data_IF_093628257629
#
_entry.id   IF_093628257629
#
_cell.length_a   1.000
_cell.length_b   1.000
_cell.length_c   1.000
_cell.angle_alpha   90.00
_cell.angle_beta   90.00
_cell.angle_gamma   90.00
#
_symmetry.space_group_name_H-M   'P 1'
#
loop_
_entity.id
_entity.type
_entity.pdbx_description
1 polymer ?
#
# COMPACT_ATOMS: atom_id res chain seq x y z
N UNK A 1 -17.19 2.16 41.94
CA UNK A 1 -16.51 1.02 41.71
C UNK A 1 -15.24 1.25 41.67
N UNK A 2 -14.22 1.47 42.65
CA UNK A 2 -13.02 1.23 41.95
C UNK A 2 -12.55 0.38 41.24
N UNK A 3 -12.00 -0.13 39.65
CA UNK A 3 -11.59 -1.18 39.25
C UNK A 3 -9.88 -0.97 39.41
N UNK A 4 -9.78 -2.55 40.69
CA UNK A 4 -8.56 -2.83 40.92
C UNK A 4 -7.61 -2.41 39.67
N UNK A 5 -6.63 -1.80 39.87
CA UNK A 5 -6.08 -1.66 38.88
C UNK A 5 -5.12 -2.92 38.66
N UNK A 6 -5.53 -3.78 37.40
CA UNK A 6 -4.99 -4.53 37.04
C UNK A 6 -3.37 -4.57 36.36
N UNK A 7 -2.92 -5.41 36.76
CA UNK A 7 -1.10 -5.53 37.11
C UNK A 7 -0.97 -6.36 35.40
N UNK A 8 -0.91 -5.52 34.22
CA UNK A 8 -0.99 -5.72 32.92
C UNK A 8 1.04 -6.12 32.74
N UNK A 9 0.66 -6.79 31.70
CA UNK A 9 2.16 -7.65 31.03
C UNK A 9 2.99 -6.14 30.49
N UNK A 10 3.88 -6.74 29.74
CA UNK A 10 4.81 -5.26 29.03
C UNK A 10 4.25 -4.85 27.81
N UNK A 11 3.41 -6.05 27.12
CA UNK A 11 2.83 -5.41 26.07
C UNK A 11 1.37 -4.90 26.31
N UNK A 12 0.88 -4.52 28.02
CA UNK A 12 -0.51 -3.70 28.21
C UNK A 12 -1.23 -4.61 27.63
N UNK A 13 -2.49 -4.00 27.21
CA UNK A 13 -3.53 -4.53 25.90
C UNK A 13 -3.15 -5.24 24.56
N UNK A 14 -2.34 -5.51 24.92
CA UNK A 14 -1.77 -5.65 23.19
C UNK A 14 -1.35 -6.77 23.14
N UNK A 15 -1.50 -7.96 21.91
CA UNK A 15 -1.30 -9.27 22.01
C UNK A 15 0.78 -9.19 22.12
N UNK A 16 1.22 -9.47 22.51
CA UNK A 16 2.70 -9.78 22.95
C UNK A 16 3.07 -11.01 21.11
N UNK A 17 2.18 -11.89 21.07
CA UNK A 17 2.86 -12.67 20.01
C UNK A 17 2.37 -12.21 18.78
N UNK A 18 1.28 -11.54 18.15
CA UNK A 18 1.01 -10.57 17.04
C UNK A 18 2.35 -9.22 17.22
N UNK A 19 2.64 -8.76 18.22
CA UNK A 19 3.81 -8.26 18.22
C UNK A 19 5.36 -8.60 18.01
N UNK A 20 5.55 -10.13 18.28
CA UNK A 20 6.65 -10.66 18.04
C UNK A 20 6.80 -11.63 16.72
N UNK A 21 6.09 -11.89 16.32
CA UNK A 21 5.32 -12.65 14.67
C UNK A 21 4.89 -11.70 13.76
N UNK A 22 4.01 -10.88 14.06
CA UNK A 22 4.20 -10.19 12.60
C UNK A 22 4.39 -9.03 12.84
N UNK A 23 5.13 -8.09 13.95
CA UNK A 23 5.35 -6.68 14.38
C UNK A 23 4.36 -5.70 13.84
N UNK A 24 2.81 -6.20 14.70
CA UNK A 24 2.01 -5.58 14.55
C UNK A 24 1.35 -4.95 15.90
N UNK A 25 0.81 -3.99 16.72
CA UNK A 25 0.07 -3.76 17.64
C UNK A 25 -1.47 -4.08 17.63
N UNK A 26 -1.61 -5.43 18.22
CA UNK A 26 -2.77 -5.65 17.64
C UNK A 26 -3.79 -5.87 19.19
N UNK A 27 -4.83 -5.32 19.28
CA UNK A 27 -5.57 -5.26 20.38
C UNK A 27 -5.93 -6.84 20.55
N UNK A 28 -5.51 -7.35 22.17
CA UNK A 28 -6.04 -8.50 22.81
C UNK A 28 -7.55 -8.60 23.39
N UNK A 29 -7.41 -9.95 23.13
CA UNK A 29 -9.18 -10.27 23.56
C UNK A 29 -8.92 -10.52 25.61
N UNK A 30 -9.67 -9.85 25.77
CA UNK A 30 -10.28 -10.36 27.39
C UNK A 30 -10.37 -11.75 27.69
N UNK A 31 -10.74 -12.10 26.71
CA UNK A 31 -11.55 -13.24 27.14
C UNK A 31 -10.48 -14.43 26.74
N UNK A 32 -9.14 -13.87 25.94
CA UNK A 32 -8.10 -15.01 25.54
C UNK A 32 -6.83 -14.59 26.68
N UNK A 33 -7.43 -13.94 27.84
CA UNK A 33 -6.35 -13.87 28.85
C UNK A 33 -5.31 -14.64 29.23
N UNK A 34 -3.93 -14.49 29.72
CA UNK A 34 -3.26 -15.52 30.77
C UNK A 34 -2.65 -14.43 31.65
N UNK A 35 -2.36 -15.27 32.40
CA UNK A 35 -1.16 -15.06 33.55
C UNK A 35 0.26 -15.25 33.61
N UNK A 36 1.30 -14.60 33.78
CA UNK A 36 2.59 -15.18 33.59
C UNK A 36 3.13 -13.99 34.61
N UNK A 37 4.14 -14.36 34.95
CA UNK A 37 5.32 -13.76 36.22
C UNK A 37 4.63 -12.77 36.72
N UNK A 38 3.37 -13.07 37.28
CA UNK A 38 2.07 -11.81 37.94
C UNK A 38 1.48 -10.44 37.07
N UNK A 39 1.63 -10.77 35.67
CA UNK A 39 1.13 -9.96 35.31
C UNK A 39 0.01 -10.33 33.74
N UNK A 40 -0.81 -9.74 33.58
CA UNK A 40 -1.62 -10.39 32.92
C UNK A 40 -1.65 -9.84 31.25
N UNK A 41 -1.72 -11.06 30.35
CA UNK A 41 -1.57 -10.74 28.83
C UNK A 41 -2.36 -11.16 28.44
N UNK A 42 -2.66 -9.65 27.22
CA UNK A 42 -4.07 -10.19 26.65
C UNK A 42 -3.58 -10.96 24.45
N UNK A 43 -4.87 -11.75 24.23
CA UNK A 43 -4.19 -11.73 23.29
C UNK A 43 -5.84 -12.46 21.94
N UNK A 44 -5.27 -11.41 20.91
CA UNK A 44 -6.03 -11.57 19.74
C UNK A 44 -6.63 -12.74 19.99
N UNK A 45 -6.10 -13.93 19.87
CA UNK A 45 -6.96 -15.45 19.50
C UNK A 45 -6.48 -16.56 20.85
N UNK A 46 -7.63 -17.72 20.88
CA UNK A 46 -6.74 -18.65 21.81
C UNK A 46 -5.94 -19.11 21.11
N UNK A 47 -5.81 -19.28 19.97
CA UNK A 47 -4.23 -20.29 19.26
C UNK A 47 -2.90 -18.93 19.96
N UNK A 48 -2.84 -17.69 19.37
CA UNK A 48 -1.58 -17.15 20.38
C UNK A 48 -1.74 -17.14 21.95
N UNK A 49 -2.58 -17.23 22.33
CA UNK A 49 -2.85 -17.30 24.04
C UNK A 49 -2.00 -19.01 24.06
N UNK A 50 -2.16 -20.21 23.74
CA UNK A 50 -1.58 -21.09 23.48
C UNK A 50 -0.44 -21.41 23.36
N UNK A 51 0.18 -20.54 21.99
CA UNK A 51 1.15 -20.47 21.95
C UNK A 51 2.22 -19.74 22.66
N UNK A 52 1.73 -18.68 23.00
CA UNK A 52 2.56 -17.62 24.45
C UNK A 52 3.05 -18.62 25.49
N UNK A 53 1.82 -19.41 26.23
CA UNK A 53 1.67 -20.67 27.51
C UNK A 53 2.88 -21.65 26.84
N UNK A 54 3.41 -21.72 25.43
CA UNK A 54 4.23 -23.11 25.27
C UNK A 54 5.77 -22.26 25.86
N UNK A 55 5.88 -21.20 24.94
CA UNK A 55 7.20 -20.68 25.69
C UNK A 55 7.37 -19.44 25.84
N UNK A 56 6.35 -18.55 27.23
CA UNK A 56 6.30 -17.31 27.38
C UNK A 56 7.07 -16.45 27.29
N UNK A 57 8.73 -16.75 27.21
CA UNK A 57 9.85 -16.18 27.50
C UNK A 57 10.14 -14.99 26.12
N UNK A 58 9.91 -16.27 24.87
CA UNK A 58 10.34 -15.71 23.79
C UNK A 58 9.40 -14.02 23.71
N UNK A 59 8.23 -14.04 24.18
CA UNK A 59 7.27 -12.44 23.67
C UNK A 59 7.22 -11.89 24.81
N UNK A 60 8.15 -11.79 26.23
CA UNK A 60 8.01 -10.83 27.11
C UNK A 60 9.19 -9.80 26.67
N UNK A 61 9.06 -9.07 27.47
CA UNK A 61 10.68 -7.98 27.74
C UNK A 61 11.53 -8.20 28.86
N UNK A 62 12.68 -8.93 27.92
CA UNK A 62 13.82 -9.37 28.98
C UNK A 62 14.75 -8.15 29.59
N UNK A 63 16.17 -7.94 29.01
CA UNK A 63 16.75 -6.90 29.00
C UNK A 63 16.36 -5.62 28.81
N UNK A 64 16.01 -5.31 26.96
CA UNK A 64 15.92 -4.58 26.36
C UNK A 64 13.77 -4.15 26.68
N UNK A 65 13.85 -3.26 26.31
CA UNK A 65 12.06 -3.19 26.09
C UNK A 65 11.57 -3.75 24.60
N UNK A 66 10.32 -4.06 24.61
CA UNK A 66 9.91 -4.63 23.28
C UNK A 66 9.90 -3.44 22.12
N UNK A 67 10.31 -3.48 21.56
CA UNK A 67 10.37 -2.67 19.92
C UNK A 67 9.13 -2.26 19.76
N UNK A 68 8.31 -1.45 19.98
CA UNK A 68 7.15 -0.51 18.59
C UNK A 68 7.37 -1.38 17.17
N UNK A 69 5.83 -1.06 16.68
CA UNK A 69 6.41 -1.44 15.13
C UNK A 69 5.84 0.50 14.92
N UNK A 70 6.51 0.00 13.63
CA UNK A 70 6.67 1.79 13.00
C UNK A 70 5.27 2.20 12.78
N UNK A 71 4.62 3.40 12.97
CA UNK A 71 3.39 3.86 12.47
C UNK A 71 3.09 3.62 11.42
N UNK A 72 1.87 3.59 10.71
CA UNK A 72 1.37 3.51 9.27
C UNK A 72 -0.08 4.27 9.74
N UNK A 73 -0.14 5.10 8.70
CA UNK A 73 -1.28 6.27 8.64
C UNK A 73 -1.57 6.29 7.11
N UNK A 74 -2.97 6.44 7.01
CA UNK A 74 -3.99 6.35 6.03
C UNK A 74 -4.60 7.43 5.56
N UNK A 75 -4.53 8.11 4.55
CA UNK A 75 -5.07 9.61 4.73
C UNK A 75 -6.17 9.43 3.78
N UNK A 76 -7.40 9.65 4.19
CA UNK A 76 -8.67 9.63 3.54
C UNK A 76 -9.08 10.83 3.23
N UNK A 77 -10.08 11.36 2.31
CA UNK A 77 -10.60 12.26 1.54
C UNK A 77 -10.96 12.53 0.19
N UNK A 78 -11.43 13.84 -0.03
CA UNK A 78 -11.67 14.23 -1.44
C UNK A 78 -10.85 14.09 -1.95
N UNK A 79 -10.50 14.37 -2.98
CA UNK A 79 -9.54 14.67 -4.37
C UNK A 79 -9.28 16.57 -3.95
N UNK A 80 -7.92 17.14 -4.20
CA UNK A 80 -7.72 18.01 -3.96
C UNK A 80 -7.35 18.80 -2.43
N UNK A 81 -7.98 17.65 -1.60
CA UNK A 81 -7.88 18.10 -0.19
C UNK A 81 -6.12 18.60 0.64
N UNK A 82 -5.29 17.98 -0.48
CA UNK A 82 -4.19 18.48 0.27
C UNK A 82 -3.15 16.82 0.92
N UNK A 83 -4.31 15.80 1.20
CA UNK A 83 -3.83 14.75 1.21
C UNK A 83 -2.57 14.57 1.01
N UNK A 84 -1.98 14.37 -0.11
CA UNK A 84 -0.78 14.10 -0.56
C UNK A 84 0.22 14.71 0.23
N UNK A 85 0.25 15.87 0.28
CA UNK A 85 0.95 17.27 0.89
C UNK A 85 1.46 17.22 1.96
N UNK A 86 0.07 16.78 2.99
CA UNK A 86 -0.15 16.93 4.80
C UNK A 86 0.82 15.19 4.96
N UNK A 87 0.51 14.47 4.30
CA UNK A 87 1.26 13.15 4.09
C UNK A 87 2.59 13.17 4.14
N UNK A 88 3.10 13.58 3.25
CA UNK A 88 5.08 13.94 3.00
C UNK A 88 5.26 14.98 3.93
N UNK A 89 4.43 15.85 4.24
CA UNK A 89 4.71 17.06 5.97
C UNK A 89 4.99 15.97 7.01
N UNK A 90 4.27 14.85 7.29
CA UNK A 90 4.21 14.17 8.37
C UNK A 90 5.22 13.12 8.18
N UNK A 91 5.20 12.81 7.39
CA UNK A 91 6.18 11.60 7.05
C UNK A 91 7.94 12.04 7.11
N UNK A 92 8.44 13.21 6.47
CA UNK A 92 9.64 14.00 6.91
C UNK A 92 9.30 14.47 8.63
N UNK A 93 8.42 14.89 9.00
CA UNK A 93 9.15 15.30 10.38
C UNK A 93 8.95 14.12 11.33
N UNK A 94 8.18 12.94 11.21
CA UNK A 94 8.35 11.72 11.43
C UNK A 94 9.61 10.71 11.42
N UNK A 95 10.00 10.56 10.61
CA UNK A 95 10.84 9.91 9.79
C UNK A 95 10.37 8.92 9.23
N UNK A 96 9.06 8.50 8.61
CA UNK A 96 8.21 7.49 8.20
C UNK A 96 8.20 7.46 6.82
N UNK A 97 8.58 6.15 5.93
CA UNK A 97 7.77 6.26 4.75
C UNK A 97 6.69 6.47 3.93
N UNK A 98 6.64 7.52 2.86
CA UNK A 98 5.58 7.73 2.16
C UNK A 98 5.47 6.83 0.97
N UNK A 99 3.77 6.29 1.27
CA UNK A 99 3.84 5.57 -0.51
C UNK A 99 3.02 6.32 -1.09
N UNK A 100 2.70 7.19 -2.25
CA UNK A 100 2.54 8.05 -2.74
C UNK A 100 1.81 6.84 -3.98
N UNK A 101 0.16 6.39 -3.11
CA UNK A 101 -0.47 5.30 -3.86
C UNK A 101 -0.61 5.33 -4.96
N UNK A 102 -1.13 6.44 -5.75
CA UNK A 102 -1.16 7.07 -7.62
C UNK A 102 0.01 6.74 -8.20
N UNK A 103 0.89 7.29 -7.44
CA UNK A 103 2.05 7.09 -8.10
C UNK A 103 2.75 5.45 -8.31
N UNK A 104 2.23 4.81 -7.43
CA UNK A 104 2.48 3.32 -7.29
C UNK A 104 2.00 2.73 -8.02
N UNK A 105 0.57 2.73 -8.56
CA UNK A 105 -0.75 2.13 -9.79
C UNK A 105 -0.35 2.47 -10.75
N UNK A 106 0.65 3.66 -11.27
CA UNK A 106 1.15 4.00 -12.67
C UNK A 106 2.04 3.25 -12.83
N UNK A 107 3.23 3.21 -11.91
CA UNK A 107 3.99 1.88 -11.74
C UNK A 107 3.23 0.53 -12.24
N UNK A 108 2.40 -0.15 -11.48
CA UNK A 108 2.52 -0.89 -11.96
C UNK A 108 2.10 -0.87 -13.75
N UNK A 109 1.37 -0.23 -14.57
CA UNK A 109 0.46 -0.26 -15.37
C UNK A 109 1.41 0.27 -16.63
N UNK A 110 2.62 0.84 -16.46
CA UNK A 110 3.33 2.22 -17.11
C UNK A 110 3.89 0.62 -17.99
N UNK A 111 5.13 -0.10 -17.77
CA UNK A 111 5.25 -1.04 -18.56
C UNK A 111 4.44 -1.90 -19.80
N UNK A 112 3.27 -1.17 -19.67
CA UNK A 112 1.79 -2.28 -20.61
C UNK A 112 1.34 -0.71 -21.24
N UNK A 113 1.34 0.32 -20.52
CA UNK A 113 0.46 1.36 -21.30
C UNK A 113 1.62 2.31 -21.90
N UNK A 114 2.93 2.28 -21.67
CA UNK A 114 4.00 3.14 -22.12
C UNK A 114 3.88 4.61 -21.88
N UNK A 115 2.62 4.89 -21.25
CA UNK A 115 2.80 6.39 -20.59
C UNK A 115 1.37 6.23 -18.97
N UNK A 116 2.00 7.22 -18.81
CA UNK A 116 1.09 7.69 -17.82
C UNK A 116 -0.31 7.68 -17.92
N UNK A 117 -1.28 7.75 -17.41
CA UNK A 117 -2.58 7.94 -17.59
C UNK A 117 -3.49 8.06 -16.52
N UNK A 118 -4.48 9.11 -17.04
CA UNK A 118 -5.38 9.94 -16.19
C UNK A 118 -5.72 11.44 -16.56
N UNK A 119 -6.85 12.06 -15.78
CA UNK A 119 -7.14 13.08 -16.38
C UNK A 119 -5.89 14.40 -16.24
N UNK A 120 -4.94 14.49 -15.80
CA UNK A 120 -3.72 15.12 -15.59
C UNK A 120 -2.71 15.09 -16.48
N UNK A 121 -2.71 13.88 -17.44
CA UNK A 121 -1.87 13.79 -18.33
C UNK A 121 -2.62 13.38 -19.93
N UNK A 122 -3.78 13.24 -19.81
CA UNK A 122 -5.08 13.53 -21.15
C UNK A 122 -4.93 14.25 -21.95
N UNK A 123 -4.43 16.17 -21.18
CA UNK A 123 -4.39 16.64 -21.65
C UNK A 123 -3.40 17.54 -22.88
N UNK A 124 -2.53 16.44 -23.32
CA UNK A 124 -1.95 17.13 -24.37
C UNK A 124 -1.46 15.78 -25.50
N UNK A 125 -1.84 16.62 -26.71
CA UNK A 125 -2.71 15.96 -28.03
C UNK A 125 -3.76 16.39 -28.54
N UNK A 126 -4.05 17.56 -28.84
CA UNK A 126 -4.63 17.79 -30.21
C UNK A 126 -3.41 18.35 -31.26
N UNK A 127 -2.69 18.62 -30.99
CA UNK A 127 -2.06 19.14 -31.92
C UNK A 127 -0.45 19.03 -31.79
N UNK A 128 -0.05 17.99 -33.00
CA UNK A 128 1.68 18.17 -33.29
C UNK A 128 1.72 16.86 -34.60
N UNK A 129 0.54 17.46 -35.24
CA UNK A 129 1.55 17.12 -36.87
C UNK A 129 1.06 17.94 -38.05
N UNK A 130 2.22 19.37 -37.58
CA UNK A 130 2.14 20.38 -38.85
C UNK A 130 3.72 19.91 -38.99
N UNK A 131 3.40 19.41 -39.93
CA UNK A 131 5.39 19.03 -40.36
C UNK A 131 5.43 20.23 -41.59
N UNK A 132 6.48 21.32 -41.06
CA UNK A 132 6.27 22.17 -42.03
C UNK A 132 7.33 21.49 -43.07
N UNK A 133 6.69 22.42 -44.13
CA UNK A 133 6.91 21.68 -45.81
C UNK A 133 8.10 22.62 -46.11
N UNK A 134 8.63 22.30 -47.06
CA UNK A 134 10.00 22.42 -47.92
C UNK A 134 11.24 21.65 -47.44
N UNK A 135 12.35 20.72 -48.32
CA UNK A 135 12.16 20.88 -49.49
C UNK A 135 12.39 19.93 -50.29
N UNK A 136 12.32 19.81 -51.31
CA UNK A 136 12.91 18.93 -53.16
C UNK A 136 13.31 17.08 -52.31
N UNK A 137 13.17 16.74 -53.47
CA UNK A 137 12.22 16.56 -55.07
C UNK A 137 12.39 15.16 -55.69
N UNK A 138 11.88 14.80 -56.85
CA UNK A 138 11.37 13.95 -57.82
C UNK A 138 11.30 12.12 -57.39
N UNK A 139 10.41 11.69 -57.30
CA UNK A 139 9.68 11.04 -58.22
C UNK A 139 8.59 9.86 -58.48
N UNK A 140 7.47 10.54 -59.55
CA UNK A 140 6.06 9.93 -59.56
C UNK A 140 6.00 8.08 -58.97
N UNK A 141 5.40 7.51 -58.13
CA UNK A 141 3.98 6.55 -58.31
C UNK A 141 3.07 6.10 -57.43
N UNK A 142 2.15 6.20 -57.14
CA UNK A 142 1.37 5.48 -56.42
C UNK A 142 0.39 4.49 -57.22
N UNK A 143 0.52 3.00 -56.23
CA UNK A 143 -0.70 3.04 -55.61
C UNK A 143 -0.75 2.16 -54.52
N UNK A 144 -1.32 3.22 -53.09
CA UNK A 144 -2.03 2.05 -52.34
C UNK A 144 -1.60 0.75 -51.94
N UNK A 145 -0.24 0.93 -50.85
CA UNK A 145 -0.15 -0.16 -50.20
C UNK A 145 -0.80 0.20 -48.65
N UNK A 146 -2.13 -0.23 -48.36
CA UNK A 146 -2.71 -0.28 -46.69
C UNK A 146 -1.22 -0.73 -45.74
N UNK A 147 -0.69 -0.09 -44.38
CA UNK A 147 -0.29 -0.55 -43.78
C UNK A 147 -1.00 -0.08 -42.20
N UNK A 148 -2.11 -1.14 -42.63
CA UNK A 148 -2.47 -1.19 -41.25
C UNK A 148 -1.35 -1.19 -40.24
N UNK A 149 -1.20 -0.01 -39.50
CA UNK A 149 -0.54 0.34 -37.97
C UNK A 149 -1.57 -0.13 -37.18
N UNK A 150 -2.48 -1.08 -36.62
CA UNK A 150 -3.09 -1.42 -35.53
C UNK A 150 -1.75 -1.30 -34.61
N UNK A 151 -1.83 -0.02 -33.59
CA UNK A 151 -1.63 0.03 -31.94
C UNK A 151 -1.93 -1.14 -31.54
N UNK A 152 -1.10 -1.97 -31.12
CA UNK A 152 -1.38 -3.62 -30.19
C UNK A 152 -1.80 -2.78 -29.09
N UNK A 153 -3.04 -2.46 -28.48
CA UNK A 153 -3.17 -2.31 -27.44
C UNK A 153 -2.64 -3.53 -26.91
N UNK A 154 -1.58 -3.61 -25.86
CA UNK A 154 -1.24 -5.02 -25.10
C UNK A 154 -2.10 -5.15 -24.21
N UNK A 155 -3.12 -6.51 -24.34
CA UNK A 155 -3.76 -6.96 -23.86
C UNK A 155 -4.18 -6.93 -22.26
N UNK A 156 -3.98 -5.49 -21.67
CA UNK A 156 -4.22 -5.46 -19.61
C UNK A 156 -4.67 -6.51 -19.54
N UNK A 157 -4.21 -6.90 -17.90
CA UNK A 157 -4.76 -7.86 -17.47
C UNK A 157 -6.06 -7.52 -16.84
N UNK A 158 -7.17 -8.14 -16.31
CA UNK A 158 -8.19 -7.25 -15.44
C UNK A 158 -7.86 -6.73 -14.72
N UNK A 159 -6.48 -6.99 -13.67
CA UNK A 159 -6.31 -6.41 -12.49
C UNK A 159 -5.57 -5.12 -13.27
N UNK A 160 -4.75 -5.01 -14.08
CA UNK A 160 -4.33 -3.48 -14.80
C UNK A 160 -5.32 -2.90 -15.09
N UNK A 161 -6.64 -3.03 -15.96
CA UNK A 161 -7.77 -2.90 -16.53
C UNK A 161 -8.12 -1.55 -15.19
N UNK A 162 -8.71 -2.62 -13.71
CA UNK A 162 -9.28 -2.10 -13.03
C UNK A 162 -8.61 -0.94 -12.72
N UNK A 163 -7.15 -0.81 -12.07
CA UNK A 163 -5.67 0.09 -11.88
C UNK A 163 -6.28 0.92 -12.67
N UNK A 164 -6.26 0.91 -14.40
CA UNK A 164 -6.42 1.83 -15.38
C UNK A 164 -7.72 2.44 -15.41
N UNK A 165 -8.38 2.36 -14.83
CA UNK A 165 -10.00 2.83 -14.28
C UNK A 165 -10.04 3.33 -13.42
N UNK A 166 -9.66 3.30 -12.19
CA UNK A 166 -9.52 3.49 -11.06
C UNK A 166 -8.76 5.04 -11.10
N UNK A 167 -7.48 5.04 -12.09
CA UNK A 167 -6.85 6.62 -12.54
C UNK A 167 -7.49 7.22 -13.53
N UNK A 168 -8.00 6.77 -14.37
CA UNK A 168 -9.15 7.50 -15.19
C UNK A 168 -10.06 8.31 -14.65
N UNK A 169 -10.81 7.33 -14.00
CA UNK A 169 -12.50 7.31 -13.48
C UNK A 169 -13.18 7.34 -12.03
N UNK A 170 -12.01 7.57 -11.29
CA UNK A 170 -11.73 7.44 -9.49
C UNK A 170 -12.93 6.03 -9.04
N UNK A 171 -13.06 4.96 -10.04
CA UNK A 171 -13.44 3.39 -10.28
C UNK A 171 -12.40 2.85 -8.39
N UNK A 172 -13.67 2.33 -7.97
CA UNK A 172 -13.40 1.32 -6.60
C UNK A 172 -12.26 0.34 -7.35
N UNK A 173 -10.97 -0.28 -7.34
CA UNK A 173 -9.74 -1.13 -6.73
C UNK A 173 -10.84 -2.39 -6.25
N UNK A 174 -10.86 -3.52 -7.11
CA UNK A 174 -11.09 -4.81 -6.54
C UNK A 174 -10.13 -5.07 -5.49
N UNK A 175 -11.26 -5.87 -4.13
CA UNK A 175 -10.30 -6.36 -2.94
C UNK A 175 -9.29 -6.86 -3.24
N UNK A 176 -9.40 -8.10 -4.37
CA UNK A 176 -8.23 -8.75 -4.73
C UNK A 176 -6.98 -8.44 -5.37
N UNK A 177 -7.55 -7.06 -6.11
CA UNK A 177 -5.73 -6.45 -6.21
C UNK A 177 -5.27 -5.37 -5.06
N UNK A 178 -6.20 -5.22 -4.30
CA UNK A 178 -5.89 -4.02 -3.14
C UNK A 178 -5.16 -5.31 -2.40
N UNK A 179 -5.77 -6.30 -1.89
CA UNK A 179 -4.89 -7.01 -0.59
C UNK A 179 -3.30 -7.89 -1.55
N UNK A 180 -3.32 -7.73 -2.73
CA UNK A 180 -1.89 -7.86 -3.16
C UNK A 180 -1.04 -6.93 -2.99
N UNK A 181 -1.39 -5.35 -2.94
CA UNK A 181 -0.68 -4.85 -3.14
C UNK A 181 -0.39 -4.24 -1.33
N UNK A 182 -1.35 -4.40 -0.60
CA UNK A 182 -1.66 -3.88 0.15
C UNK A 182 -1.04 -4.64 1.56
N UNK A 183 -0.80 -6.38 1.10
CA UNK A 183 -0.35 -7.13 2.19
C UNK A 183 1.08 -7.07 1.98
N UNK A 184 1.85 -6.43 1.05
CA UNK A 184 3.01 -6.32 1.17
C UNK A 184 3.88 -5.43 1.78
N UNK A 185 3.14 -3.98 1.61
CA UNK A 185 3.60 -2.74 2.61
C UNK A 185 3.35 -3.38 4.19
N UNK A 186 2.14 -4.26 4.49
CA UNK A 186 1.53 -4.23 5.72
C UNK A 186 2.94 -5.18 6.34
N UNK A 187 3.17 -6.28 5.82
CA UNK A 187 3.78 -7.63 6.48
C UNK A 187 5.52 -7.63 6.10
N UNK A 188 5.50 -7.08 5.05
CA UNK A 188 7.11 -6.32 4.57
C UNK A 188 7.20 -5.03 4.83
N UNK A 189 8.14 -4.42 6.23
CA UNK A 189 8.70 -3.15 5.80
C UNK A 189 9.20 -2.90 4.86
N UNK A 190 8.85 -1.61 3.82
CA UNK A 190 9.49 -1.20 2.54
C UNK A 190 10.98 -0.24 2.62
N UNK A 191 11.58 -1.13 3.60
CA UNK A 191 12.69 -0.22 4.18
C UNK A 191 14.27 -1.29 4.26
N UNK A 192 14.46 -1.56 3.18
CA UNK A 192 15.67 -2.14 3.01
C UNK A 192 16.50 -1.40 1.21
#
# INVERSE_FOLDING_TARGET
IKQKKRHMGDTNHFCPVSLKENFVLYPGLQEHAAKYKEKIYYFSTSEYKDKFLKNPEEYVAHDEPLQAPPLRVCFLGVHGAGKSTCARQIADKLGIFHIQFEEYLQELILPKTKRKVGPSFDEDYEDDYKIPEELEDTSQTMPKTETEKSEKEAELTDEEEAIKANLIDDMELPPEVLDKIVSDWWKTEPFR
#
